data_IF_923002317649
#
_entry.id   IF_923002317649
#
_cell.length_a   1.000
_cell.length_b   1.000
_cell.length_c   1.000
_cell.angle_alpha   90.00
_cell.angle_beta   90.00
_cell.angle_gamma   90.00
#
_symmetry.space_group_name_H-M   'P 1'
#
loop_
_entity.id
_entity.type
_entity.pdbx_description
1 polymer ?
#
# COMPACT_ATOMS: atom_id res chain seq x y z
N UNK A 1 -1.72 17.42 20.29
CA UNK A 1 -0.56 17.27 21.22
C UNK A 1 -0.22 15.71 21.27
N UNK A 2 0.12 15.31 20.48
CA UNK A 2 0.92 13.97 20.03
C UNK A 2 1.86 14.27 20.98
N UNK A 3 1.63 12.71 22.18
CA UNK A 3 2.44 12.32 23.38
C UNK A 3 3.43 11.68 22.24
N UNK A 4 5.00 12.31 22.98
CA UNK A 4 6.29 11.71 23.08
C UNK A 4 6.09 10.31 23.69
N UNK A 5 6.82 9.20 22.38
CA UNK A 5 6.72 8.06 22.18
C UNK A 5 6.99 7.63 23.66
N UNK A 6 6.71 6.59 24.63
CA UNK A 6 7.19 6.15 25.22
C UNK A 6 8.77 5.28 25.12
N UNK A 7 9.53 5.80 25.99
CA UNK A 7 10.66 5.42 25.45
C UNK A 7 11.52 4.02 25.23
N UNK A 8 11.81 3.77 23.98
CA UNK A 8 12.15 2.33 23.23
C UNK A 8 10.82 2.30 22.28
N UNK A 9 9.17 2.48 21.98
CA UNK A 9 8.48 2.76 21.26
C UNK A 9 8.10 3.53 19.94
N UNK A 10 8.33 2.72 18.86
CA UNK A 10 8.13 4.30 17.72
C UNK A 10 6.48 3.57 17.11
N UNK A 11 5.79 4.82 17.11
CA UNK A 11 4.18 4.46 16.49
C UNK A 11 4.50 3.37 14.98
N UNK A 12 3.32 3.15 15.30
CA UNK A 12 3.03 2.50 13.57
C UNK A 12 1.93 3.08 13.02
N UNK A 13 2.04 2.76 11.97
CA UNK A 13 0.69 3.53 10.90
C UNK A 13 0.77 2.30 9.94
N UNK A 14 -0.80 1.74 10.11
CA UNK A 14 -1.50 0.26 9.34
C UNK A 14 -2.21 1.31 7.91
N UNK A 15 -1.77 0.61 6.80
CA UNK A 15 -2.49 0.38 5.62
C UNK A 15 -3.65 -0.85 5.23
N UNK A 16 -4.50 -0.61 5.93
CA UNK A 16 -5.19 -2.35 5.54
C UNK A 16 -5.36 -2.03 4.28
N UNK A 17 -5.41 -3.39 3.31
CA UNK A 17 -6.39 -3.51 1.86
C UNK A 17 -6.84 -4.93 1.97
N UNK A 18 -7.56 -4.72 1.22
CA UNK A 18 -8.06 -6.30 0.63
C UNK A 18 -7.39 -6.78 -0.63
N UNK A 19 -6.54 -7.15 -1.02
CA UNK A 19 -6.67 -7.34 -2.38
C UNK A 19 -7.18 -7.88 -3.37
N UNK A 20 -8.07 -8.79 -2.85
CA UNK A 20 -9.04 -9.65 -3.53
C UNK A 20 -10.46 -8.68 -3.85
N UNK A 21 -10.42 -7.52 -2.90
CA UNK A 21 -11.87 -6.60 -3.77
C UNK A 21 -11.58 -5.71 -4.59
N UNK A 22 -10.60 -5.76 -5.38
CA UNK A 22 -9.77 -4.92 -6.57
C UNK A 22 -9.36 -5.96 -7.78
N UNK A 23 -9.74 -5.47 -8.87
CA UNK A 23 -8.81 -6.07 -9.99
C UNK A 23 -7.55 -5.69 -9.56
N UNK A 24 -6.53 -6.74 -10.81
CA UNK A 24 -5.05 -6.13 -10.90
C UNK A 24 -4.65 -4.84 -11.06
N UNK A 25 -5.32 -4.31 -12.09
CA UNK A 25 -5.18 -2.95 -12.41
C UNK A 25 -5.49 -2.03 -11.44
N UNK A 26 -6.26 -2.02 -10.70
CA UNK A 26 -7.03 -1.32 -9.86
C UNK A 26 -5.78 -1.40 -8.32
N UNK A 27 -5.54 -2.85 -8.24
CA UNK A 27 -4.69 -2.78 -7.31
C UNK A 27 -2.62 -2.57 -7.14
N UNK A 28 -2.63 -2.38 -8.78
CA UNK A 28 -0.85 -2.35 -8.96
C UNK A 28 -1.09 -1.37 -9.92
N UNK A 29 -1.88 -0.77 -10.63
CA UNK A 29 -2.27 0.30 -11.50
C UNK A 29 -1.82 -0.49 -12.91
N UNK A 30 -2.36 0.04 -13.98
CA UNK A 30 -2.55 -0.01 -15.26
C UNK A 30 -2.30 1.02 -16.40
N UNK A 31 -1.81 0.26 -17.43
CA UNK A 31 -1.74 1.14 -18.69
C UNK A 31 -2.93 1.01 -19.76
N UNK A 32 -3.56 2.23 -19.80
CA UNK A 32 -4.47 2.21 -20.99
C UNK A 32 -3.89 2.38 -22.09
N UNK A 33 -3.95 1.49 -23.31
CA UNK A 33 -3.38 1.36 -24.40
C UNK A 33 -4.33 2.37 -25.39
N UNK A 34 -5.77 2.55 -25.24
CA UNK A 34 -6.48 3.78 -25.68
C UNK A 34 -6.43 5.14 -25.86
N UNK A 35 -6.06 5.77 -24.63
CA UNK A 35 -5.86 6.78 -23.86
C UNK A 35 -4.38 7.17 -23.82
N UNK A 36 -3.43 5.96 -24.35
CA UNK A 36 -1.95 5.89 -23.55
C UNK A 36 -1.36 6.69 -21.94
N UNK A 37 -2.29 6.77 -21.44
CA UNK A 37 -2.20 7.02 -20.15
C UNK A 37 -1.90 6.19 -18.83
N UNK A 38 -1.40 6.05 -18.10
CA UNK A 38 -0.81 5.46 -16.88
C UNK A 38 -2.21 5.82 -15.78
N UNK A 39 -3.19 4.33 -15.27
CA UNK A 39 -3.51 4.64 -13.79
C UNK A 39 -2.85 3.75 -12.92
N UNK A 40 -2.13 4.84 -11.93
CA UNK A 40 -2.12 4.24 -10.19
C UNK A 40 -3.21 3.83 -9.72
N UNK A 41 -2.24 2.40 -8.51
CA UNK A 41 -3.16 1.58 -8.55
C UNK A 41 -3.15 1.89 -6.88
N UNK A 42 -4.07 1.51 -6.04
CA UNK A 42 -4.20 1.36 -4.51
C UNK A 42 -2.80 0.99 -3.49
N UNK A 43 -2.48 -0.15 -4.49
CA UNK A 43 -1.24 -0.39 -3.59
C UNK A 43 0.41 0.38 -4.10
N UNK A 44 0.21 0.56 -5.24
CA UNK A 44 1.41 1.41 -5.82
C UNK A 44 1.42 3.05 -5.22
N UNK A 45 0.62 3.29 -4.80
CA UNK A 45 0.11 4.46 -4.10
C UNK A 45 0.10 5.05 -2.97
N UNK A 46 0.15 3.81 -2.31
CA UNK A 46 -0.11 3.34 -0.59
C UNK A 46 1.59 2.92 -0.66
N UNK A 47 2.07 2.55 -1.58
CA UNK A 47 3.97 1.90 -0.92
C UNK A 47 4.37 3.45 -1.03
N UNK A 48 3.94 4.17 -2.42
CA UNK A 48 5.37 5.22 -2.80
C UNK A 48 4.87 6.13 -1.85
N UNK A 49 3.69 6.65 -1.08
CA UNK A 49 3.35 7.31 0.75
C UNK A 49 4.11 6.94 1.28
N UNK A 50 4.06 5.39 1.40
CA UNK A 50 4.46 4.51 2.68
C UNK A 50 6.23 5.21 2.26
N UNK A 51 6.83 5.15 1.90
CA UNK A 51 8.79 5.33 1.42
C UNK A 51 8.94 6.09 1.37
N UNK A 52 8.14 7.62 1.13
CA UNK A 52 7.92 9.00 1.26
C UNK A 52 8.13 9.37 2.80
N UNK A 53 7.75 8.84 3.59
CA UNK A 53 7.55 9.66 4.61
C UNK A 53 9.28 8.76 5.66
N UNK A 54 9.85 9.72 5.43
CA UNK A 54 11.15 9.45 6.59
C UNK A 54 10.90 9.78 8.33
N UNK A 55 9.51 9.98 8.57
CA UNK A 55 9.75 9.38 10.07
C UNK A 55 10.44 8.29 10.45
N UNK A 56 10.71 8.53 12.10
CA UNK A 56 11.01 7.17 12.36
C UNK A 56 9.84 6.15 12.71
N UNK A 57 8.91 6.53 12.22
CA UNK A 57 7.53 5.43 12.10
C UNK A 57 7.44 4.34 11.87
N UNK A 58 6.64 2.99 12.06
CA UNK A 58 6.65 2.09 11.25
C UNK A 58 5.50 2.22 10.29
N UNK A 59 5.62 1.64 9.17
CA UNK A 59 4.74 1.65 8.26
C UNK A 59 4.38 0.21 7.70
N UNK A 60 3.26 -0.31 8.00
CA UNK A 60 2.47 -1.60 7.80
C UNK A 60 1.58 -1.60 6.43
N UNK A 61 2.03 -2.13 5.54
CA UNK A 61 0.84 -2.51 4.44
C UNK A 61 0.35 -3.78 5.00
N UNK A 62 -1.28 -3.65 4.89
CA UNK A 62 -1.63 -4.92 5.78
C UNK A 62 -2.65 -5.47 4.26
N UNK A 63 -2.50 -6.77 3.97
CA UNK A 63 -3.17 -7.68 3.13
C UNK A 63 -4.56 -8.31 3.72
N UNK A 64 -5.49 -7.88 4.17
CA UNK A 64 -6.97 -8.02 4.46
C UNK A 64 -7.71 -8.87 3.56
N UNK A 65 -7.44 -10.31 3.35
CA UNK A 65 -7.87 -11.12 2.65
C UNK A 65 -7.33 -12.01 1.92
N UNK A 66 -7.71 -13.32 1.58
CA UNK A 66 -7.75 -14.53 1.01
C UNK A 66 -6.15 -14.44 -0.41
N UNK A 67 -5.30 -15.51 0.37
CA UNK A 67 -4.05 -15.13 -0.54
C UNK A 67 -4.90 -16.00 -1.92
N UNK A 68 -4.09 -15.62 -3.28
CA UNK A 68 -4.02 -16.07 -4.44
C UNK A 68 -3.10 -15.60 -5.61
N UNK A 69 -2.62 -16.96 -6.07
CA UNK A 69 -1.66 -16.82 -6.77
C UNK A 69 -1.10 -15.45 -7.79
N UNK A 70 -2.84 -15.05 -8.55
CA UNK A 70 -2.45 -13.72 -9.52
C UNK A 70 -1.99 -12.70 -8.79
N UNK A 71 -2.34 -12.02 -7.62
CA UNK A 71 -2.26 -11.28 -6.96
C UNK A 71 -0.83 -11.07 -6.33
N UNK A 72 -0.25 -12.54 -5.58
CA UNK A 72 0.54 -12.22 -4.55
C UNK A 72 2.13 -12.67 -5.25
N UNK A 73 1.91 -13.15 -6.90
CA UNK A 73 3.14 -13.27 -7.53
C UNK A 73 3.53 -12.01 -8.61
N UNK A 74 2.49 -10.97 -8.31
CA UNK A 74 2.71 -9.31 -8.63
C UNK A 74 3.22 -8.65 -8.19
N UNK A 75 3.46 -9.08 -6.60
CA UNK A 75 4.08 -8.30 -5.73
C UNK A 75 5.55 -7.89 -5.84
#
# INVERSE_FOLDING_TARGET
MMEAGHEGFYRVWDYPLNPKALSLGELYGEFNISTNEWSDGVLSSIMRQACADEKPDYKWILFDGPVDALWIESM
#
